data_IF_452763770332
#
_entry.id   IF_452763770332
#
_cell.length_a   1.000
_cell.length_b   1.000
_cell.length_c   1.000
_cell.angle_alpha   90.00
_cell.angle_beta   90.00
_cell.angle_gamma   90.00
#
_symmetry.space_group_name_H-M   'P 1'
#
loop_
_entity.id
_entity.type
_entity.pdbx_description
1 polymer ?
#
# COMPACT_ATOMS: atom_id res chain seq x y z
N UNK A 1 27.70 -8.39 -0.13
CA UNK A 1 28.18 -6.99 -1.03
C UNK A 1 27.52 -7.61 -2.59
N UNK A 2 26.78 -6.62 -3.01
CA UNK A 2 26.18 -6.70 -4.36
C UNK A 2 27.06 -6.58 -5.52
N UNK A 3 27.57 -7.88 -6.53
CA UNK A 3 28.41 -7.37 -7.64
C UNK A 3 27.58 -6.27 -8.65
N UNK A 4 27.85 -5.30 -8.61
CA UNK A 4 27.09 -4.05 -9.79
C UNK A 4 28.00 -4.43 -11.38
N UNK A 5 29.20 -4.89 -11.02
CA UNK A 5 30.31 -5.32 -12.41
C UNK A 5 29.51 -5.67 -13.61
N UNK A 6 28.52 -6.63 -13.54
CA UNK A 6 27.90 -7.53 -15.06
C UNK A 6 26.84 -5.98 -15.12
N UNK A 7 26.58 -5.22 -14.92
CA UNK A 7 25.42 -4.33 -14.90
C UNK A 7 25.83 -3.46 -16.00
N UNK A 8 25.91 -3.49 -17.26
CA UNK A 8 26.23 -3.07 -18.31
C UNK A 8 25.29 -2.31 -19.29
N UNK A 9 25.35 -1.65 -20.13
CA UNK A 9 24.57 -0.98 -21.24
C UNK A 9 24.17 -2.07 -21.92
N UNK A 10 24.84 -2.47 -22.69
CA UNK A 10 24.77 -4.26 -23.42
C UNK A 10 23.83 -5.34 -22.79
N UNK A 11 24.34 -5.59 -21.46
CA UNK A 11 23.41 -6.53 -20.42
C UNK A 11 21.86 -6.01 -20.64
N UNK A 12 21.45 -4.31 -20.68
CA UNK A 12 20.64 -4.03 -19.93
C UNK A 12 19.47 -3.88 -21.18
N UNK A 13 20.49 -3.86 -22.45
CA UNK A 13 19.59 -3.99 -23.89
C UNK A 13 19.14 -5.42 -24.37
N UNK A 14 19.62 -6.48 -23.99
CA UNK A 14 19.89 -7.70 -23.70
C UNK A 14 18.48 -8.11 -23.46
N UNK A 15 18.83 -7.94 -21.64
CA UNK A 15 17.56 -7.95 -21.14
C UNK A 15 15.80 -7.51 -21.77
N UNK A 16 15.93 -6.36 -21.90
CA UNK A 16 15.03 -5.27 -22.68
C UNK A 16 14.82 -6.16 -23.68
N UNK A 17 15.31 -6.89 -24.61
CA UNK A 17 15.30 -7.26 -26.06
C UNK A 17 14.72 -8.73 -26.13
N UNK A 18 15.19 -9.35 -24.90
CA UNK A 18 14.63 -10.45 -24.52
C UNK A 18 13.05 -10.64 -24.12
N UNK A 19 12.94 -9.99 -23.18
CA UNK A 19 11.86 -9.36 -22.44
C UNK A 19 10.51 -9.12 -23.33
N UNK A 20 11.41 -8.03 -24.08
CA UNK A 20 10.49 -7.45 -25.37
C UNK A 20 9.61 -8.40 -25.98
N UNK A 21 10.06 -9.68 -26.25
CA UNK A 21 9.88 -10.53 -27.74
C UNK A 21 8.55 -11.40 -26.63
N UNK A 22 8.66 -11.06 -24.91
CA UNK A 22 7.51 -11.58 -24.48
C UNK A 22 6.27 -10.35 -24.21
N UNK A 23 6.12 -9.58 -24.42
CA UNK A 23 5.12 -8.24 -24.06
C UNK A 23 6.42 -6.83 -24.17
N UNK A 24 5.43 -5.82 -24.56
CA UNK A 24 6.25 -4.45 -24.91
C UNK A 24 6.59 -3.97 -23.23
N UNK A 25 7.46 -3.72 -22.98
CA UNK A 25 8.10 -2.99 -22.29
C UNK A 25 8.00 -1.53 -22.61
N UNK A 26 7.07 -0.82 -21.23
CA UNK A 26 7.40 0.43 -21.28
C UNK A 26 8.32 1.16 -20.19
N UNK A 27 8.46 0.69 -19.24
CA UNK A 27 9.25 0.67 -17.84
C UNK A 27 10.27 -0.49 -17.33
N UNK A 28 11.41 0.07 -17.31
CA UNK A 28 12.60 -1.04 -16.57
C UNK A 28 13.27 -0.30 -15.45
N UNK A 29 13.10 -1.37 -14.46
CA UNK A 29 13.72 -0.62 -13.05
C UNK A 29 14.55 -2.27 -12.42
N UNK A 30 15.88 -1.53 -12.16
CA UNK A 30 16.60 -2.65 -11.12
C UNK A 30 16.49 -2.58 -9.72
N UNK A 31 16.00 -3.97 -9.56
CA UNK A 31 15.95 -4.30 -8.30
C UNK A 31 16.70 -5.22 -7.69
N UNK A 32 17.51 -5.47 -6.16
CA UNK A 32 18.30 -6.49 -5.36
C UNK A 32 17.47 -6.84 -4.93
N UNK A 33 17.54 -8.66 -4.85
CA UNK A 33 16.45 -9.37 -3.86
C UNK A 33 17.72 -10.76 -4.07
N UNK A 34 17.94 -10.69 -2.68
CA UNK A 34 19.14 -11.68 -1.81
C UNK A 34 20.49 -11.55 -2.85
N UNK A 35 20.78 -10.09 -2.34
CA UNK A 35 22.01 -9.94 -3.00
C UNK A 35 21.78 -10.30 -4.48
N UNK A 36 21.00 -10.74 -5.33
CA UNK A 36 21.25 -10.51 -6.80
C UNK A 36 20.79 -9.24 -7.42
N UNK A 37 21.45 -8.41 -8.01
CA UNK A 37 20.37 -7.88 -9.28
C UNK A 37 19.59 -8.73 -9.92
N UNK A 38 18.63 -8.02 -10.21
CA UNK A 38 17.65 -8.35 -11.64
C UNK A 38 16.69 -6.91 -12.07
N UNK A 39 16.59 -6.80 -13.23
CA UNK A 39 15.88 -6.22 -14.03
C UNK A 39 14.55 -6.48 -14.07
N UNK A 40 13.55 -5.54 -13.75
CA UNK A 40 12.27 -5.57 -13.66
C UNK A 40 11.38 -4.61 -15.23
N UNK A 41 11.00 -5.44 -16.12
CA UNK A 41 10.35 -5.18 -17.03
C UNK A 41 8.85 -4.89 -17.04
N UNK A 42 8.29 -3.52 -16.56
CA UNK A 42 6.50 -3.17 -16.78
C UNK A 42 6.12 -3.24 -18.34
N UNK A 43 5.11 -3.96 -18.01
CA UNK A 43 4.08 -3.38 -19.50
C UNK A 43 3.46 -2.57 -19.64
N UNK A 44 2.94 -1.56 -20.42
CA UNK A 44 2.04 -0.84 -20.50
C UNK A 44 0.45 -1.04 -20.09
N UNK A 45 -0.38 -1.06 -19.46
CA UNK A 45 -1.42 -1.56 -19.18
C UNK A 45 -2.75 -0.64 -20.51
N UNK A 46 -3.22 -1.95 -21.15
CA UNK A 46 -3.94 -1.86 -22.08
C UNK A 46 -4.92 -0.65 -22.05
N UNK A 47 -5.61 -0.44 -22.88
CA UNK A 47 -7.01 0.43 -22.97
C UNK A 47 -7.86 -0.19 -22.53
N UNK A 48 -8.50 -1.06 -22.13
CA UNK A 48 -8.97 -2.07 -21.94
C UNK A 48 -9.17 -2.41 -20.57
N UNK A 49 -8.00 -2.25 -19.83
CA UNK A 49 -7.84 -2.28 -18.55
C UNK A 49 -7.89 -1.40 -17.82
N UNK A 50 -7.33 -0.02 -18.77
CA UNK A 50 -7.54 1.22 -17.97
C UNK A 50 -8.88 1.65 -18.47
N UNK A 51 -9.84 1.62 -19.02
CA UNK A 51 -10.94 1.79 -19.19
C UNK A 51 -11.93 1.25 -18.19
N UNK A 52 -11.51 -0.13 -17.82
CA UNK A 52 -12.27 -0.90 -16.34
C UNK A 52 -11.47 -0.43 -15.33
N UNK A 53 -10.25 0.15 -15.29
CA UNK A 53 -10.07 0.22 -14.14
C UNK A 53 -10.34 1.92 -13.47
N UNK A 54 -10.77 2.80 -14.27
CA UNK A 54 -11.09 3.87 -14.86
C UNK A 54 -12.86 4.00 -14.28
N UNK A 55 -13.56 3.07 -15.01
CA UNK A 55 -15.23 2.79 -14.68
C UNK A 55 -15.24 2.03 -13.07
N UNK A 56 -14.22 1.27 -12.51
CA UNK A 56 -13.87 0.75 -11.00
C UNK A 56 -13.87 2.47 -10.41
N UNK A 57 -12.82 2.61 -10.55
CA UNK A 57 -12.31 4.01 -9.52
C UNK A 57 -13.47 5.20 -9.60
N UNK A 58 -13.92 5.59 -10.65
CA UNK A 58 -15.60 6.47 -10.52
C UNK A 58 -16.32 6.00 -9.65
N UNK A 59 -16.92 4.75 -9.34
CA UNK A 59 -17.44 4.08 -8.01
C UNK A 59 -16.94 3.76 -7.04
N UNK A 60 -15.49 3.81 -6.98
CA UNK A 60 -15.08 3.20 -5.61
C UNK A 60 -13.68 3.71 -5.59
N UNK A 61 -13.74 4.25 -4.55
CA UNK A 61 -12.97 5.63 -4.16
C UNK A 61 -11.30 4.31 -3.51
N UNK A 62 -11.93 3.26 -3.25
CA UNK A 62 -10.76 2.15 -2.74
C UNK A 62 -10.34 1.45 -3.79
N UNK A 63 -10.34 1.60 -5.16
CA UNK A 63 -10.44 0.57 -6.19
C UNK A 63 -8.81 0.14 -6.23
N UNK A 64 -8.31 -0.87 -6.01
CA UNK A 64 -6.68 -1.35 -6.34
C UNK A 64 -5.91 -0.70 -6.91
N UNK A 65 -4.80 -0.38 -6.76
CA UNK A 65 -3.93 0.17 -7.34
C UNK A 65 -4.26 -0.75 -8.74
N UNK A 66 -3.90 -0.10 -10.43
CA UNK A 66 -3.44 -0.71 -10.82
C UNK A 66 -2.49 -1.64 -11.54
N UNK A 67 -2.11 -2.71 -11.30
CA UNK A 67 -0.98 -3.71 -10.54
C UNK A 67 -0.74 -3.77 -12.60
N UNK A 68 0.50 -3.64 -12.74
CA UNK A 68 1.37 -3.24 -14.25
C UNK A 68 1.95 -5.18 -14.22
N UNK A 69 1.65 -5.66 -15.54
CA UNK A 69 2.42 -6.89 -15.78
C UNK A 69 3.48 -6.62 -15.77
N UNK A 70 4.45 -7.64 -14.80
CA UNK A 70 5.78 -7.48 -15.18
C UNK A 70 6.47 -8.66 -15.10
N UNK A 71 8.20 -8.67 -15.38
CA UNK A 71 8.71 -9.54 -15.82
C UNK A 71 10.17 -9.69 -15.21
N UNK A 72 10.79 -10.21 -14.70
CA UNK A 72 12.23 -10.74 -14.08
C UNK A 72 12.88 -11.17 -14.87
N UNK A 73 14.04 -10.57 -14.91
CA UNK A 73 15.55 -11.22 -15.58
C UNK A 73 16.68 -10.92 -14.81
N UNK A 74 17.46 -11.64 -14.41
CA UNK A 74 18.87 -11.69 -13.76
C UNK A 74 19.39 -10.58 -14.57
N UNK A 75 20.36 -9.18 -14.13
CA UNK A 75 20.74 -8.65 -14.52
C UNK A 75 21.73 -9.46 -14.04
N UNK A 76 22.28 -10.35 -13.60
CA UNK A 76 23.77 -11.09 -13.86
C UNK A 76 24.11 -12.36 -14.48
N UNK A 77 22.80 -13.12 -14.94
CA UNK A 77 22.55 -13.96 -15.93
C UNK A 77 21.51 -13.44 -16.78
N UNK A 78 21.50 -12.86 -18.05
CA UNK A 78 20.55 -12.39 -19.50
C UNK A 78 20.27 -13.29 -19.79
N UNK A 79 20.74 -14.50 -20.01
CA UNK A 79 20.97 -15.69 -20.83
C UNK A 79 19.27 -16.56 -20.47
N UNK A 80 19.37 -16.27 -18.54
CA UNK A 80 18.12 -16.95 -18.00
C UNK A 80 16.70 -16.67 -18.44
N UNK A 81 15.80 -17.61 -18.49
CA UNK A 81 14.34 -16.95 -18.78
C UNK A 81 13.74 -16.29 -18.09
N UNK A 82 12.48 -14.98 -18.76
CA UNK A 82 12.03 -14.14 -17.68
C UNK A 82 11.06 -14.60 -16.81
N UNK A 83 11.06 -14.22 -16.02
CA UNK A 83 9.84 -14.96 -15.05
C UNK A 83 8.90 -13.58 -14.01
N UNK A 84 7.85 -14.22 -13.58
CA UNK A 84 7.14 -13.07 -13.28
C UNK A 84 7.27 -12.92 -11.60
N UNK A 85 7.37 -14.33 -10.73
CA UNK A 85 6.95 -15.15 -9.19
C UNK A 85 8.69 -15.27 -9.00
N UNK A 86 8.78 -15.06 -7.63
CA UNK A 86 9.72 -15.74 -6.92
C UNK A 86 9.10 -17.01 -6.56
N UNK A 87 10.07 -17.74 -6.29
CA UNK A 87 10.26 -19.47 -5.72
C UNK A 87 9.67 -19.60 -4.18
N UNK A 88 9.23 -19.64 -3.75
CA UNK A 88 8.95 -20.41 -2.40
C UNK A 88 10.82 -20.27 -1.50
N UNK A 89 11.74 -21.08 -2.26
CA UNK A 89 12.94 -20.47 -1.86
C UNK A 89 13.44 -19.75 -1.91
N UNK A 90 13.62 -19.07 -2.52
CA UNK A 90 14.01 -16.92 -2.96
C UNK A 90 13.19 -16.57 -1.70
N UNK A 91 11.81 -16.61 -1.38
CA UNK A 91 11.00 -15.95 -0.43
C UNK A 91 12.15 -16.34 1.18
N UNK A 92 11.77 -17.55 1.27
CA UNK A 92 12.64 -18.25 2.62
C UNK A 92 14.18 -17.80 2.31
N UNK A 93 14.86 -16.83 1.61
CA UNK A 93 15.94 -16.89 1.82
C UNK A 93 15.96 -14.92 2.07
N UNK A 94 14.90 -14.75 1.54
CA UNK A 94 14.55 -13.67 1.68
C UNK A 94 14.09 -12.99 3.55
N UNK A 95 13.31 -13.92 4.09
CA UNK A 95 13.06 -14.04 5.50
C UNK A 95 14.55 -14.53 6.51
N UNK A 96 15.21 -15.53 5.96
CA UNK A 96 16.20 -15.56 6.46
C UNK A 96 17.29 -14.09 6.55
N UNK A 97 17.43 -13.85 5.49
CA UNK A 97 18.01 -12.11 5.59
C UNK A 97 17.65 -10.89 6.70
N UNK A 98 16.07 -11.21 6.40
CA UNK A 98 15.48 -10.23 7.66
C UNK A 98 15.64 -10.80 8.96
N UNK A 99 15.69 -12.14 9.51
CA UNK A 99 15.50 -12.61 10.61
C UNK A 99 16.71 -13.59 10.71
N UNK A 100 17.75 -13.09 10.51
CA UNK A 100 18.87 -13.76 10.63
C UNK A 100 18.94 -15.06 12.09
N UNK A 101 19.38 -15.58 12.35
CA UNK A 101 19.89 -16.84 13.41
C UNK A 101 18.18 -17.42 14.11
N UNK A 102 16.79 -16.80 13.74
CA UNK A 102 15.99 -17.54 14.18
C UNK A 102 14.90 -18.23 12.84
N UNK A 103 14.29 -19.42 13.73
CA UNK A 103 13.84 -19.91 12.64
C UNK A 103 12.30 -19.46 12.90
N UNK A 104 11.34 -19.45 11.56
CA UNK A 104 9.94 -19.31 12.01
C UNK A 104 9.48 -20.41 12.60
N UNK A 105 8.62 -20.48 13.97
CA UNK A 105 6.82 -21.24 13.91
C UNK A 105 6.03 -21.61 13.10
N UNK A 106 5.66 -20.43 12.28
CA UNK A 106 4.50 -21.37 11.45
C UNK A 106 4.80 -20.16 10.09
N UNK A 107 4.28 -21.14 9.10
CA UNK A 107 4.55 -20.81 7.14
C UNK A 107 2.85 -20.99 6.97
N UNK A 108 2.43 -19.99 6.51
CA UNK A 108 1.38 -20.00 6.06
C UNK A 108 1.06 -19.22 4.79
N UNK A 109 0.54 -19.72 3.45
CA UNK A 109 0.34 -19.24 2.12
C UNK A 109 -1.26 -18.64 2.09
N UNK A 110 -1.11 -17.17 2.18
CA UNK A 110 -2.51 -16.51 2.60
C UNK A 110 -2.93 -16.43 1.10
N UNK A 111 -4.40 -16.77 0.30
CA UNK A 111 -5.20 -16.96 -0.79
C UNK A 111 -6.10 -15.20 -0.73
N UNK A 112 -5.90 -14.97 0.47
CA UNK A 112 -7.27 -13.55 0.65
C UNK A 112 -6.40 -12.94 2.09
N UNK A 113 -6.72 -11.56 1.91
CA UNK A 113 -5.56 -10.63 2.57
C UNK A 113 -6.58 -10.94 3.92
N UNK A 114 -5.60 -10.68 5.14
CA UNK A 114 -5.43 -10.57 6.86
C UNK A 114 -5.75 -9.07 7.09
N UNK A 115 -5.86 -9.28 8.36
CA UNK A 115 -5.97 -7.80 9.05
C UNK A 115 -4.38 -6.94 9.15
N UNK A 116 -3.60 -7.68 8.63
CA UNK A 116 -2.06 -7.08 8.96
C UNK A 116 -1.86 -6.44 7.34
N UNK A 117 -2.33 -7.90 6.37
CA UNK A 117 -1.47 -7.79 4.71
C UNK A 117 -2.98 -7.43 4.10
N UNK A 118 -3.22 -6.14 4.19
CA UNK A 118 -4.68 -5.74 3.53
C UNK A 118 -4.48 -4.34 2.34
N UNK A 119 -5.32 -4.10 1.50
CA UNK A 119 -4.72 -3.49 0.84
C UNK A 119 -5.00 -1.72 1.40
N UNK A 120 -3.79 -1.35 1.76
CA UNK A 120 -4.18 0.22 2.14
C UNK A 120 -4.10 1.15 0.44
N UNK A 121 -5.12 2.12 0.78
CA UNK A 121 -5.43 3.52 0.00
C UNK A 121 -4.42 4.03 0.43
N UNK A 122 -2.95 3.52 0.18
CA UNK A 122 -2.10 5.17 0.58
C UNK A 122 -2.79 6.41 -0.63
N UNK A 123 -3.29 6.97 -0.18
CA UNK A 123 -4.50 7.97 -1.09
C UNK A 123 -3.04 9.19 -1.53
N UNK A 124 -2.15 9.05 -1.47
CA UNK A 124 -0.74 9.67 -1.06
C UNK A 124 0.16 9.41 -2.38
N UNK A 125 0.33 7.43 -2.88
CA UNK A 125 0.95 7.02 -3.81
C UNK A 125 0.54 6.77 -4.88
N UNK A 126 0.35 8.24 -5.74
CA UNK A 126 -0.61 8.38 -7.10
C UNK A 126 0.52 7.39 -8.22
N UNK A 127 -0.34 5.98 -7.66
CA UNK A 127 0.11 5.29 -9.10
C UNK A 127 1.53 4.44 -8.79
N UNK A 128 1.96 4.02 -8.14
CA UNK A 128 3.26 3.33 -7.89
C UNK A 128 3.22 2.02 -7.66
N UNK A 129 3.42 1.09 -8.46
CA UNK A 129 3.38 -0.41 -8.45
C UNK A 129 3.62 -0.50 -6.46
N UNK A 130 3.77 -0.27 -6.26
CA UNK A 130 5.00 -0.56 -5.35
C UNK A 130 4.37 -0.99 -4.17
N UNK A 131 3.01 -0.36 -3.70
CA UNK A 131 2.32 -0.30 -2.48
C UNK A 131 1.15 -1.69 -2.63
N UNK A 132 1.50 -2.37 -3.84
CA UNK A 132 0.46 -3.39 -4.10
C UNK A 132 0.62 -4.39 -3.07
N UNK A 133 -0.11 -4.93 -2.10
CA UNK A 133 -0.02 -6.27 -1.73
C UNK A 133 -0.84 -7.48 -2.06
N UNK A 134 -0.16 -8.10 -3.22
CA UNK A 134 -0.62 -9.05 -4.03
C UNK A 134 -0.68 -10.57 -3.19
N UNK A 135 -1.57 -10.82 -3.76
CA UNK A 135 -2.03 -12.36 -3.20
C UNK A 135 -1.42 -13.46 -4.51
N UNK A 136 -0.92 -14.70 -4.48
CA UNK A 136 -0.70 -15.06 -2.90
C UNK A 136 0.69 -14.58 -2.18
N UNK A 137 0.32 -14.62 -0.85
CA UNK A 137 1.56 -14.02 -0.16
C UNK A 137 2.17 -14.87 0.80
N UNK A 138 3.15 -15.02 1.07
CA UNK A 138 4.15 -16.23 2.33
C UNK A 138 4.03 -15.24 3.61
N UNK A 139 3.09 -16.02 4.70
CA UNK A 139 3.28 -15.52 5.73
C UNK A 139 4.26 -16.56 6.46
N UNK A 140 5.19 -15.86 7.54
CA UNK A 140 6.10 -16.66 8.25
C UNK A 140 5.90 -15.60 9.69
N UNK A 141 5.68 -16.59 10.58
CA UNK A 141 5.10 -15.82 12.63
C UNK A 141 6.70 -16.73 12.89
N UNK A 142 7.47 -15.79 13.97
CA UNK A 142 8.47 -15.82 14.39
C UNK A 142 8.18 -15.70 15.67
N UNK A 143 8.62 -16.86 16.69
CA UNK A 143 8.47 -16.28 18.34
C UNK A 143 9.33 -15.64 19.42
N UNK A 144 9.84 -14.74 17.96
CA UNK A 144 10.72 -13.84 18.96
C UNK A 144 9.86 -12.59 20.24
N UNK A 145 11.41 -11.88 21.03
CA UNK A 145 10.43 -11.20 21.42
C UNK A 145 9.14 -10.12 21.29
N UNK A 146 9.12 -9.95 19.64
CA UNK A 146 8.53 -8.97 19.24
C UNK A 146 7.09 -9.59 18.17
N UNK A 147 7.53 -10.95 18.69
CA UNK A 147 6.30 -11.50 17.85
C UNK A 147 6.14 -11.30 16.94
N UNK A 148 7.10 -11.37 15.62
CA UNK A 148 7.28 -10.84 14.16
C UNK A 148 6.69 -11.45 13.51
N UNK A 149 5.91 -10.95 12.50
CA UNK A 149 5.52 -11.69 10.89
C UNK A 149 6.12 -10.89 10.00
N UNK A 150 6.14 -12.11 9.39
CA UNK A 150 6.84 -11.37 8.26
C UNK A 150 5.67 -11.78 6.82
N UNK A 151 5.51 -11.02 6.10
CA UNK A 151 4.95 -11.18 4.66
C UNK A 151 5.32 -10.65 3.60
N UNK A 152 5.53 -12.05 2.54
CA UNK A 152 6.37 -11.94 1.44
C UNK A 152 5.14 -11.98 0.52
N UNK A 153 5.58 -10.98 -0.71
CA UNK A 153 5.47 -11.14 -1.78
C UNK A 153 5.48 -11.75 -3.15
N UNK A 154 5.41 -13.27 -3.78
CA UNK A 154 6.13 -13.73 -4.69
C UNK A 154 6.17 -12.60 -6.49
N UNK A 155 5.17 -11.99 -6.00
CA UNK A 155 4.82 -11.27 -7.56
C UNK A 155 6.41 -10.00 -7.37
N UNK A 156 6.36 -9.24 -6.63
CA UNK A 156 7.12 -8.38 -5.90
C UNK A 156 7.99 -8.04 -5.17
N UNK A 157 8.70 -9.37 -4.99
CA UNK A 157 9.74 -9.48 -4.09
C UNK A 157 9.96 -8.76 -2.55
N UNK A 158 8.46 -8.11 -2.20
CA UNK A 158 8.19 -7.61 -1.37
C UNK A 158 8.32 -8.10 0.21
N UNK A 159 8.86 -7.68 1.38
CA UNK A 159 8.87 -8.54 2.59
C UNK A 159 8.67 -6.90 3.32
N UNK A 160 7.42 -7.56 3.99
CA UNK A 160 6.23 -6.58 4.74
C UNK A 160 6.90 -7.16 6.27
N UNK A 161 7.47 -6.67 7.16
CA UNK A 161 7.51 -6.94 8.74
C UNK A 161 6.68 -6.06 9.46
N UNK A 162 5.60 -6.99 10.48
CA UNK A 162 4.64 -6.98 11.29
C UNK A 162 5.05 -6.72 12.67
N UNK A 163 5.30 -6.22 13.52
CA UNK A 163 6.15 -6.31 15.50
C UNK A 163 4.50 -6.47 16.03
N UNK A 164 4.40 -6.50 17.08
CA UNK A 164 3.50 -6.68 18.04
C UNK A 164 2.86 -5.14 18.22
N UNK A 165 4.13 -3.76 18.01
CA UNK A 165 3.69 -2.12 18.26
C UNK A 165 3.01 -2.29 17.16
N UNK A 166 3.69 -2.71 15.80
CA UNK A 166 2.23 -2.27 14.11
C UNK A 166 0.80 -3.00 14.77
N UNK A 167 1.52 -3.88 15.37
CA UNK A 167 -0.40 -4.68 15.37
C UNK A 167 -1.54 -3.98 16.61
N UNK A 168 -0.71 -3.36 17.70
CA UNK A 168 -1.78 -2.42 18.29
C UNK A 168 -1.66 -0.69 17.92
N UNK A 169 -0.63 -0.29 17.17
CA UNK A 169 -0.75 1.08 16.26
C UNK A 169 -2.08 0.86 15.43
N UNK A 170 -2.24 -0.90 14.39
CA UNK A 170 -3.15 -0.83 13.64
C UNK A 170 -4.72 -0.81 14.42
N UNK A 171 -4.84 -1.43 15.30
CA UNK A 171 -6.00 -1.45 16.42
C UNK A 171 -6.33 -0.03 16.43
N UNK A 172 -5.62 0.58 17.84
CA UNK A 172 -5.54 1.85 18.55
C UNK A 172 -5.67 2.74 17.87
N UNK A 173 -4.99 3.24 16.54
CA UNK A 173 -5.12 4.29 15.60
C UNK A 173 -5.11 4.03 14.53
N UNK A 174 -5.19 3.23 13.69
CA UNK A 174 -5.78 3.16 12.06
C UNK A 174 -7.01 2.72 12.00
N UNK A 175 -6.99 1.96 12.93
CA UNK A 175 -8.81 1.24 12.91
C UNK A 175 -9.78 2.30 13.27
N UNK A 176 -8.99 3.13 14.27
CA UNK A 176 -10.20 4.09 14.78
C UNK A 176 -9.87 5.34 14.39
N UNK A 177 -8.50 5.87 14.15
CA UNK A 177 -8.70 6.63 13.23
C UNK A 177 -9.65 7.18 11.24
N UNK A 178 -9.70 6.00 10.81
CA UNK A 178 -9.83 5.79 9.61
C UNK A 178 -11.22 4.60 9.36
N UNK A 179 -11.80 3.82 10.31
CA UNK A 179 -12.99 3.29 10.55
C UNK A 179 -12.21 1.57 9.63
N UNK A 180 -10.87 2.02 9.89
CA UNK A 180 -10.37 0.94 8.93
C UNK A 180 -10.21 -0.83 9.88
N UNK A 181 -11.72 -1.30 10.20
CA UNK A 181 -12.37 -2.84 10.28
C UNK A 181 -12.50 -2.89 8.97
N UNK A 182 -11.75 -4.81 9.12
CA UNK A 182 -11.84 -5.31 8.00
C UNK A 182 -13.51 -5.96 7.16
N UNK A 183 -14.55 -5.97 8.92
CA UNK A 183 -15.71 -5.72 8.53
C UNK A 183 -16.35 -4.88 7.80
N UNK A 184 -15.57 -3.66 7.83
CA UNK A 184 -16.04 -2.44 7.44
C UNK A 184 -15.89 -2.19 5.85
N UNK A 185 -14.25 -2.32 5.79
CA UNK A 185 -13.41 -2.29 4.62
C UNK A 185 -14.14 -3.62 3.61
N UNK A 186 -14.11 -4.62 4.17
CA UNK A 186 -14.38 -5.34 3.29
C UNK A 186 -16.13 -5.51 2.32
N UNK A 187 -16.73 -4.51 3.31
CA UNK A 187 -18.44 -4.48 2.89
C UNK A 187 -18.65 -2.94 2.52
N UNK A 188 -17.76 -2.29 1.84
CA UNK A 188 -18.16 -0.80 1.02
C UNK A 188 -19.22 -0.10 1.74
N UNK A 189 -20.58 -0.46 1.60
CA UNK A 189 -21.68 -0.03 1.55
C UNK A 189 -21.81 0.61 3.27
N UNK A 190 -21.66 -0.45 4.15
CA UNK A 190 -21.87 -0.11 5.81
C UNK A 190 -20.26 0.72 5.66
N UNK A 191 -19.42 0.80 5.44
CA UNK A 191 -18.28 2.00 5.85
C UNK A 191 -19.13 3.43 5.40
N UNK A 192 -19.35 3.21 4.08
CA UNK A 192 -19.67 4.48 4.12
C UNK A 192 -20.94 5.48 4.67
N UNK A 193 -22.20 4.06 5.08
CA UNK A 193 -23.29 4.86 5.49
C UNK A 193 -22.57 5.32 6.98
N UNK A 194 -21.67 4.57 7.51
CA UNK A 194 -21.04 4.83 8.82
C UNK A 194 -20.41 6.31 8.87
N UNK A 195 -19.72 6.44 7.74
CA UNK A 195 -19.01 7.76 7.70
C UNK A 195 -19.54 8.42 7.85
N UNK A 196 -20.74 8.52 6.60
CA UNK A 196 -22.01 9.70 6.64
C UNK A 196 -22.85 9.74 7.86
N UNK A 197 -23.07 8.61 8.53
CA UNK A 197 -24.20 9.06 9.87
C UNK A 197 -23.19 9.83 10.54
N UNK A 198 -22.03 9.67 10.87
CA UNK A 198 -20.70 10.89 11.71
C UNK A 198 -20.74 11.87 11.16
N UNK A 199 -21.10 12.13 9.69
CA UNK A 199 -20.30 13.40 9.22
C UNK A 199 -21.67 14.08 9.50
N UNK A 200 -22.93 13.43 8.99
CA UNK A 200 -23.94 14.36 9.23
C UNK A 200 -24.31 14.77 11.24
N UNK A 201 -23.84 13.61 12.05
CA UNK A 201 -23.66 14.21 13.51
C UNK A 201 -22.67 15.14 13.88
N UNK A 202 -21.89 15.60 13.02
CA UNK A 202 -21.05 16.44 12.89
C UNK A 202 -21.12 17.87 12.94
N UNK A 203 -22.26 17.90 11.38
CA UNK A 203 -22.84 18.44 10.92
C UNK A 203 -24.08 19.51 11.48
N UNK A 204 -25.17 18.36 12.42
CA UNK A 204 -25.89 18.78 13.18
C UNK A 204 -25.42 19.25 14.52
N UNK A 205 -24.19 18.97 15.41
CA UNK A 205 -23.29 19.56 16.33
C UNK A 205 -22.72 20.82 15.81
N UNK A 206 -22.23 21.33 14.73
CA UNK A 206 -22.18 22.65 14.16
C UNK A 206 -23.13 23.41 14.45
N UNK A 207 -24.18 23.04 13.79
CA UNK A 207 -25.35 23.96 13.72
C UNK A 207 -25.68 24.18 14.91
N UNK A 208 -25.98 23.65 15.93
CA UNK A 208 -26.31 23.76 17.36
C UNK A 208 -25.48 25.00 18.10
N UNK A 209 -23.96 24.54 17.39
CA UNK A 209 -23.27 25.67 18.33
C UNK A 209 -23.10 26.79 17.93
N UNK A 210 -23.50 27.20 16.58
CA UNK A 210 -23.41 27.94 15.85
C UNK A 210 -24.70 29.57 16.36
N UNK A 211 -25.65 28.98 16.87
CA UNK A 211 -26.63 29.82 17.53
C UNK A 211 -26.18 30.44 18.74
N UNK A 212 -25.24 29.62 19.72
CA UNK A 212 -24.70 30.01 21.18
C UNK A 212 -23.55 31.67 20.49
N UNK A 213 -22.97 30.81 19.62
CA UNK A 213 -21.57 31.72 18.86
C UNK A 213 -22.11 32.84 18.41
N UNK A 214 -23.37 32.83 17.84
CA UNK A 214 -23.40 34.16 17.43
C UNK A 214 -24.46 35.04 18.46
N UNK A 215 -25.17 34.49 19.45
CA UNK A 215 -25.77 35.31 21.03
C UNK A 215 -24.33 35.68 21.24
N UNK A 216 -23.57 35.34 21.43
CA UNK A 216 -22.31 35.59 21.96
C UNK A 216 -21.76 37.17 21.01
N UNK A 217 -21.59 36.72 19.81
CA UNK A 217 -20.86 37.62 18.89
C UNK A 217 -22.19 38.87 18.91
N UNK A 218 -22.89 38.91 18.99
CA UNK A 218 -23.87 40.07 18.72
C UNK A 218 -23.52 40.96 20.17
N UNK A 219 -23.84 39.93 21.28
CA UNK A 219 -23.71 41.00 22.26
C UNK A 219 -21.99 41.89 22.74
N UNK A 220 -21.13 40.69 22.16
CA UNK A 220 -19.48 41.66 22.05
C UNK A 220 -20.11 42.72 20.93
N UNK A 221 -20.83 42.71 19.84
CA UNK A 221 -20.83 43.34 19.07
C UNK A 221 -21.25 44.68 19.34
N UNK A 222 -21.93 44.63 20.17
CA UNK A 222 -22.72 45.81 20.49
C UNK A 222 -22.21 46.64 21.62
N UNK A 223 -21.45 46.02 22.35
CA UNK A 223 -21.04 46.58 23.92
C UNK A 223 -19.62 46.93 23.13
N UNK A 224 -18.65 46.86 21.78
CA UNK A 224 -17.85 47.43 21.00
C UNK A 224 -18.04 48.80 20.80
N UNK A 225 -19.98 48.62 20.08
CA UNK A 225 -20.55 50.16 19.64
C UNK A 225 -20.15 51.20 20.80
N UNK A 226 -21.05 50.15 21.86
CA UNK A 226 -21.25 50.99 22.79
C UNK A 226 -19.86 52.01 23.53
N UNK A 227 -18.80 51.75 23.31
CA UNK A 227 -17.18 52.30 24.02
C UNK A 227 -16.97 53.23 23.10
N UNK A 228 -17.08 52.84 21.90
CA UNK A 228 -17.30 53.92 20.44
C UNK A 228 -17.90 55.02 20.52
N UNK A 229 -19.12 54.69 20.06
CA UNK A 229 -20.16 56.17 20.26
C UNK A 229 -20.07 56.75 21.71
N UNK A 230 -19.66 57.78 22.09
CA UNK A 230 -19.66 59.01 23.12
C UNK A 230 -20.70 59.26 22.70
N UNK A 231 -21.59 59.91 23.82
CA UNK A 231 -22.85 60.36 23.89
C UNK A 231 -22.35 61.93 23.51
N UNK A 232 -23.38 62.08 22.45
CA UNK A 232 -23.26 63.49 21.62
C UNK A 232 -24.77 64.31 22.18
#
# INVERSE_FOLDING_TARGET
>A
PVDFAPLTVDAMQEAVKKIGAEFPVKELELQVVNEVPYYIAYRAPSEEELRQWVSRSALDFLTPTLEWDHRYISATDVVARPFSEFTETDLLKMAATAMPAQDYAELTWLDTHDDYYYHTVDSFDLGLPRSVRTLPALRLKYNDANATWLYLSPSHAQLIKVETTDRRNRWGYYALHAFDFALLYNNRPLWDILVLVLLFGCIAMTLTAVSPAWDRLKKHYVRLLSLFGGPH
#
